data_IF_447332435010
#
_entry.id   IF_447332435010
#
_cell.length_a   1.000
_cell.length_b   1.000
_cell.length_c   1.000
_cell.angle_alpha   90.00
_cell.angle_beta   90.00
_cell.angle_gamma   90.00
#
_symmetry.space_group_name_H-M   'P 1'
#
loop_
_entity.id
_entity.type
_entity.pdbx_description
1 polymer ?
#
# COMPACT_ATOMS: atom_id res chain seq x y z
N UNK A 1 27.55 62.27 19.30
CA UNK A 1 28.42 60.82 19.48
C UNK A 1 27.63 59.96 20.14
N UNK A 2 27.01 58.48 20.08
CA UNK A 2 27.70 57.97 18.85
C UNK A 2 26.30 56.82 18.68
N UNK A 3 25.44 56.91 17.64
CA UNK A 3 25.55 55.37 16.69
C UNK A 3 24.76 53.97 17.59
N UNK A 4 24.25 53.48 16.57
CA UNK A 4 23.68 52.17 16.56
C UNK A 4 23.24 51.47 17.79
N UNK A 5 22.20 50.59 17.30
CA UNK A 5 22.01 49.82 15.92
C UNK A 5 20.45 48.54 16.30
N UNK A 6 20.02 48.82 15.27
CA UNK A 6 18.36 48.15 15.13
C UNK A 6 19.31 46.74 16.20
N UNK A 7 17.31 46.47 16.69
CA UNK A 7 17.12 44.84 17.09
C UNK A 7 15.75 44.52 16.82
N UNK A 8 15.01 44.85 15.67
CA UNK A 8 13.95 44.30 16.02
C UNK A 8 13.75 42.76 15.85
N UNK A 9 13.20 41.97 17.12
CA UNK A 9 13.86 40.55 17.16
C UNK A 9 11.72 40.05 16.86
N UNK A 10 11.61 39.91 15.75
CA UNK A 10 10.48 38.68 15.00
C UNK A 10 10.88 37.74 15.35
N UNK A 11 10.16 37.07 16.40
CA UNK A 11 10.35 35.73 16.78
C UNK A 11 8.71 35.48 16.41
N UNK A 12 8.73 35.00 14.96
CA UNK A 12 7.80 34.24 13.99
C UNK A 12 7.72 32.39 14.79
N UNK A 13 7.56 31.79 16.06
CA UNK A 13 7.21 30.35 16.29
C UNK A 13 5.87 30.77 16.86
N UNK A 14 4.89 29.66 15.94
CA UNK A 14 3.66 28.94 16.08
C UNK A 14 3.21 28.40 14.46
N UNK A 15 4.72 27.70 13.75
CA UNK A 15 3.82 26.82 12.56
C UNK A 15 3.69 25.69 13.32
N UNK A 16 2.73 24.59 12.51
CA UNK A 16 1.27 24.58 13.43
C UNK A 16 1.99 22.49 13.75
N UNK A 17 1.17 22.45 15.16
CA UNK A 17 1.51 21.01 15.46
C UNK A 17 0.92 20.28 14.90
N UNK A 18 0.78 19.78 13.43
CA UNK A 18 0.54 18.76 12.98
C UNK A 18 0.86 17.72 12.24
N UNK A 19 2.43 17.63 12.63
CA UNK A 19 3.89 16.64 11.94
C UNK A 19 3.17 15.49 12.40
N UNK A 20 2.09 15.25 13.39
CA UNK A 20 2.31 13.52 13.74
C UNK A 20 1.19 12.86 13.06
N UNK A 21 0.32 13.44 12.43
CA UNK A 21 -0.68 12.25 11.68
C UNK A 21 0.21 12.13 10.39
N UNK A 22 1.28 12.96 9.77
CA UNK A 22 2.12 12.62 8.75
C UNK A 22 2.94 11.20 8.84
N UNK A 23 3.94 11.57 9.56
CA UNK A 23 4.44 10.29 10.52
C UNK A 23 3.83 8.97 10.95
N UNK A 24 2.98 9.06 11.81
CA UNK A 24 2.23 7.73 11.82
C UNK A 24 1.78 6.64 10.25
N UNK A 25 1.29 8.24 9.10
CA UNK A 25 1.00 7.28 7.68
C UNK A 25 1.99 6.67 7.15
N UNK A 26 3.13 7.74 7.33
CA UNK A 26 4.50 7.35 6.30
C UNK A 26 5.14 5.76 6.88
N UNK A 27 4.91 5.64 8.32
CA UNK A 27 5.54 4.44 8.92
C UNK A 27 4.50 2.75 8.78
N UNK A 28 2.88 3.06 8.75
CA UNK A 28 2.04 2.30 8.27
C UNK A 28 2.43 1.73 7.26
N UNK A 29 2.35 2.32 5.93
CA UNK A 29 2.22 2.22 4.68
C UNK A 29 3.43 1.82 4.42
N UNK A 30 4.78 2.38 4.76
CA UNK A 30 6.66 1.62 4.64
C UNK A 30 6.20 0.14 4.70
N UNK A 31 5.63 -0.29 5.91
CA UNK A 31 5.70 -2.15 6.49
C UNK A 31 4.88 -2.74 5.75
N UNK A 32 3.78 -2.31 4.78
CA UNK A 32 3.09 -3.10 3.68
C UNK A 32 4.48 -3.40 2.86
N UNK A 33 4.98 -1.86 2.06
CA UNK A 33 6.08 -2.26 1.20
C UNK A 33 6.85 -3.20 1.52
N UNK A 34 7.54 -3.12 2.76
CA UNK A 34 8.58 -4.25 3.02
C UNK A 34 8.02 -5.54 3.38
N UNK A 35 6.86 -5.56 3.31
CA UNK A 35 6.16 -6.95 3.51
C UNK A 35 6.15 -7.67 2.33
N UNK A 36 5.40 -6.37 1.34
CA UNK A 36 4.80 -7.06 -0.11
C UNK A 36 6.20 -7.59 -0.79
N UNK A 37 7.25 -6.94 -0.48
CA UNK A 37 8.34 -7.01 -1.41
C UNK A 37 9.42 -8.31 -0.59
N UNK A 38 8.68 -9.37 0.43
CA UNK A 38 8.93 -11.07 0.39
C UNK A 38 7.98 -11.87 -0.71
N UNK A 39 7.20 -11.23 -1.19
CA UNK A 39 6.32 -12.21 -2.07
C UNK A 39 7.38 -12.79 -3.42
N UNK A 40 7.11 -13.79 -3.64
CA UNK A 40 7.52 -14.84 -4.83
C UNK A 40 6.65 -15.47 -5.74
N UNK A 41 5.38 -14.92 -5.55
CA UNK A 41 4.56 -15.05 -6.45
C UNK A 41 3.25 -13.81 -6.14
N UNK A 42 2.87 -12.76 -7.38
CA UNK A 42 1.16 -12.93 -7.11
C UNK A 42 0.65 -13.01 -7.69
N UNK A 43 -0.58 -13.13 -7.45
CA UNK A 43 -1.96 -13.69 -8.11
C UNK A 43 -2.72 -12.73 -8.24
N UNK A 44 -3.22 -12.56 -9.62
CA UNK A 44 -4.25 -10.94 -9.84
C UNK A 44 -5.38 -11.72 -10.60
N UNK A 45 -6.49 -11.96 -9.95
CA UNK A 45 -7.83 -12.55 -9.92
C UNK A 45 -9.23 -11.88 -10.12
N UNK A 46 -10.13 -12.06 -10.36
CA UNK A 46 -11.28 -11.69 -10.85
C UNK A 46 -11.60 -11.98 -8.73
N UNK A 47 -12.22 -10.83 -8.22
CA UNK A 47 -12.36 -11.07 -6.66
C UNK A 47 -14.12 -12.03 -6.47
N UNK A 48 -14.62 -12.04 -7.22
CA UNK A 48 -15.92 -12.56 -7.49
C UNK A 48 -16.35 -13.99 -7.96
N UNK A 49 -15.38 -14.35 -9.54
CA UNK A 49 -15.19 -15.42 -9.90
C UNK A 49 -13.87 -16.43 -9.51
N UNK A 50 -12.72 -15.51 -8.65
CA UNK A 50 -11.76 -16.38 -8.83
C UNK A 50 -11.13 -16.76 -9.96
N UNK A 51 -11.26 -15.98 -11.33
CA UNK A 51 -10.60 -16.25 -12.66
C UNK A 51 -9.00 -15.55 -12.36
N UNK A 52 -7.75 -16.49 -12.86
CA UNK A 52 -7.12 -15.71 -12.61
C UNK A 52 -6.18 -15.09 -14.24
N UNK A 53 -6.54 -13.78 -14.11
CA UNK A 53 -5.78 -12.67 -14.89
C UNK A 53 -4.24 -12.78 -15.35
N UNK A 54 -4.13 -12.83 -14.58
CA UNK A 54 -2.15 -13.32 -14.36
C UNK A 54 -1.63 -13.66 -12.49
N UNK A 55 -0.37 -14.44 -13.26
CA UNK A 55 0.25 -15.11 -12.39
C UNK A 55 1.74 -14.11 -12.42
N UNK A 56 2.28 -13.59 -11.84
CA UNK A 56 3.71 -12.97 -11.40
C UNK A 56 4.42 -14.02 -10.71
N UNK A 57 5.88 -14.21 -10.91
CA UNK A 57 6.46 -15.23 -10.21
C UNK A 57 8.18 -14.55 -10.42
N UNK A 58 8.41 -13.69 -11.33
CA UNK A 58 9.55 -13.30 -11.46
C UNK A 58 10.07 -12.14 -10.89
N UNK A 59 11.43 -11.94 -10.24
CA UNK A 59 11.57 -11.19 -9.57
C UNK A 59 11.62 -9.46 -9.86
N UNK A 60 11.44 -9.17 -11.30
CA UNK A 60 11.34 -8.05 -11.70
C UNK A 60 9.86 -7.75 -12.21
N UNK A 61 9.00 -8.54 -12.24
CA UNK A 61 7.41 -8.62 -12.73
C UNK A 61 7.32 -8.21 -11.35
N UNK A 62 7.28 -8.77 -10.07
CA UNK A 62 6.89 -8.77 -8.44
C UNK A 62 7.35 -6.88 -8.43
N UNK A 63 8.58 -6.40 -8.69
CA UNK A 63 9.13 -5.12 -8.47
C UNK A 63 8.37 -3.85 -9.16
N UNK A 64 8.17 -4.63 -10.49
CA UNK A 64 7.42 -3.61 -11.51
C UNK A 64 5.78 -3.27 -10.89
N UNK A 65 4.80 -4.35 -10.28
CA UNK A 65 3.79 -4.65 -9.76
C UNK A 65 3.89 -3.54 -8.80
N UNK A 66 4.78 -4.16 -7.69
CA UNK A 66 5.00 -2.99 -6.65
C UNK A 66 5.00 -1.68 -6.79
N UNK A 67 6.06 -1.16 -7.45
CA UNK A 67 6.25 0.08 -8.07
C UNK A 67 5.04 0.58 -8.49
N UNK A 68 3.88 -0.15 -9.40
CA UNK A 68 2.48 0.48 -9.83
C UNK A 68 1.76 1.09 -8.55
N UNK A 69 1.94 0.18 -7.58
CA UNK A 69 0.78 0.28 -6.53
C UNK A 69 1.08 1.65 -5.64
N UNK A 70 2.75 2.38 -5.96
CA UNK A 70 2.59 3.56 -5.43
C UNK A 70 2.32 3.49 -3.86
N UNK A 71 2.22 2.49 -3.49
CA UNK A 71 1.60 2.70 -1.94
C UNK A 71 2.03 4.25 -1.06
N UNK A 72 3.66 4.48 -0.94
CA UNK A 72 3.79 6.00 -0.13
C UNK A 72 2.59 7.03 -0.55
N UNK A 73 1.79 6.89 -1.65
CA UNK A 73 0.80 7.77 -1.39
C UNK A 73 -0.66 7.54 -1.32
N UNK A 74 -0.74 6.11 -0.67
CA UNK A 74 -2.00 5.45 0.17
C UNK A 74 -2.41 6.21 1.29
N UNK A 75 -3.63 6.42 1.47
CA UNK A 75 -4.15 7.18 2.25
C UNK A 75 -5.05 6.63 3.16
N UNK A 76 -5.26 6.42 4.30
CA UNK A 76 -6.13 5.62 5.57
C UNK A 76 -7.30 6.29 5.30
N UNK A 77 -8.26 5.38 4.98
CA UNK A 77 -10.01 5.43 4.32
C UNK A 77 -10.65 4.34 5.25
N UNK A 78 -11.99 4.78 5.17
CA UNK A 78 -13.38 3.83 5.12
C UNK A 78 -13.93 3.56 4.02
N UNK A 79 -13.99 1.75 3.85
CA UNK A 79 -14.96 1.88 2.86
C UNK A 79 -16.11 2.17 2.50
N UNK A 80 -16.91 2.60 1.66
CA UNK A 80 -17.70 3.47 1.32
C UNK A 80 -19.18 2.03 1.45
N UNK A 81 -20.31 1.77 1.85
CA UNK A 81 -20.98 1.00 1.63
C UNK A 81 -21.34 0.36 0.48
N UNK A 82 -21.45 -0.45 0.44
CA UNK A 82 -22.08 -1.56 -1.22
C UNK A 82 -21.10 -1.93 -1.78
N UNK A 83 -19.93 -1.38 -1.49
CA UNK A 83 -18.73 -1.82 -2.56
C UNK A 83 -18.70 -2.86 -2.57
N UNK A 84 -18.29 -3.48 -3.82
CA UNK A 84 -17.65 -4.61 -4.40
C UNK A 84 -16.05 -4.76 -4.59
N UNK A 85 -15.45 -5.50 -4.19
CA UNK A 85 -14.19 -5.67 -4.74
C UNK A 85 -14.31 -6.39 -6.13
N UNK A 86 -13.45 -5.76 -7.43
CA UNK A 86 -13.21 -6.40 -8.40
C UNK A 86 -11.79 -7.15 -8.51
N UNK A 87 -10.99 -6.49 -8.52
CA UNK A 87 -9.18 -7.47 -8.07
C UNK A 87 -9.20 -7.48 -6.65
N UNK A 88 -8.72 -9.10 -7.21
CA UNK A 88 -8.28 -9.47 -6.26
C UNK A 88 -6.39 -10.30 -6.24
N UNK A 89 -6.00 -9.70 -5.44
CA UNK A 89 -4.10 -9.90 -5.51
C UNK A 89 -3.71 -10.80 -4.22
N UNK A 90 -3.27 -11.52 -4.90
CA UNK A 90 -2.73 -12.52 -3.60
C UNK A 90 -1.49 -12.82 -3.93
N UNK A 91 -0.63 -12.81 -2.51
CA UNK A 91 0.70 -12.58 -2.48
C UNK A 91 1.22 -13.87 -1.48
N UNK A 92 2.16 -14.27 -1.82
CA UNK A 92 2.61 -15.59 -1.72
C UNK A 92 4.20 -15.68 -1.68
N UNK A 93 4.78 -16.10 -0.54
CA UNK A 93 5.99 -16.30 0.00
C UNK A 93 6.42 -17.77 0.22
N UNK A 94 7.79 -18.07 0.05
CA UNK A 94 7.95 -19.03 0.57
C UNK A 94 7.85 -19.37 1.88
N UNK A 95 7.44 -20.81 2.10
CA UNK A 95 7.34 -21.18 3.51
C UNK A 95 7.87 -22.64 4.15
N UNK A 96 9.31 -22.62 4.99
CA UNK A 96 9.89 -24.03 5.45
C UNK A 96 8.52 -24.64 6.62
N UNK A 97 7.95 -25.74 5.95
CA UNK A 97 7.26 -26.31 6.25
C UNK A 97 8.26 -28.22 7.14
N UNK A 98 9.15 -27.61 6.79
CA UNK A 98 10.43 -28.90 6.86
C UNK A 98 11.54 -28.69 6.83
N UNK A 99 12.51 -29.62 7.37
CA UNK A 99 14.13 -29.26 6.81
C UNK A 99 14.59 -29.19 5.55
N UNK A 100 13.79 -29.97 4.35
CA UNK A 100 13.77 -30.00 3.09
C UNK A 100 12.85 -29.77 2.39
N UNK A 101 11.29 -29.17 2.87
CA UNK A 101 10.39 -28.78 2.15
C UNK A 101 10.29 -27.27 2.55
N UNK A 102 10.26 -26.57 0.97
CA UNK A 102 9.55 -25.52 0.76
C UNK A 102 8.07 -25.13 0.42
N UNK A 103 7.30 -24.60 0.88
CA UNK A 103 5.88 -24.58 -0.13
C UNK A 103 5.81 -22.93 -0.06
N UNK A 104 4.92 -22.83 -0.82
CA UNK A 104 4.54 -21.12 -1.14
C UNK A 104 2.82 -20.90 0.06
N UNK A 105 3.11 -20.23 0.43
CA UNK A 105 1.83 -19.60 1.36
C UNK A 105 1.69 -18.15 1.28
N UNK A 106 0.11 -17.95 1.29
CA UNK A 106 -0.32 -16.98 0.86
C UNK A 106 -0.15 -16.12 2.00
N UNK A 107 0.51 -14.65 2.17
CA UNK A 107 0.43 -14.24 3.21
C UNK A 107 -0.08 -13.02 3.40
N UNK A 108 -0.54 -12.47 2.52
CA UNK A 108 -1.41 -11.07 2.36
C UNK A 108 -2.31 -11.02 0.90
N UNK A 109 -3.13 -9.77 1.06
CA UNK A 109 -4.39 -10.17 0.05
C UNK A 109 -4.79 -8.68 -0.42
N UNK A 110 -4.24 -8.01 -1.58
CA UNK A 110 -5.23 -7.01 -2.06
C UNK A 110 -6.22 -6.83 -2.69
N UNK A 111 -7.30 -6.17 -2.24
CA UNK A 111 -8.73 -6.12 -2.77
C UNK A 111 -8.75 -4.59 -3.16
N UNK A 112 -9.11 -4.50 -4.24
CA UNK A 112 -9.15 -3.42 -5.37
C UNK A 112 -10.94 -3.30 -5.56
N UNK A 113 -11.53 -2.42 -5.36
CA UNK A 113 -12.69 -2.17 -5.41
C UNK A 113 -13.57 -1.20 -7.03
N UNK A 114 -14.27 -1.55 -7.27
CA UNK A 114 -14.59 -1.00 -8.89
C UNK A 114 -15.27 0.51 -8.88
N UNK A 115 -15.58 0.72 -7.77
CA UNK A 115 -15.93 2.31 -7.75
C UNK A 115 -15.39 3.38 -6.97
N UNK A 116 -14.42 3.91 -7.53
CA UNK A 116 -13.48 4.85 -6.50
C UNK A 116 -12.37 3.98 -6.66
N UNK A 117 -11.16 4.89 -6.15
CA UNK A 117 -9.94 4.33 -5.77
C UNK A 117 -9.37 3.80 -4.56
N UNK A 118 -9.99 2.66 -4.11
CA UNK A 118 -10.19 2.46 -2.95
C UNK A 118 -9.65 0.95 -2.80
N UNK A 119 -8.59 0.91 -2.03
CA UNK A 119 -7.98 -0.57 -1.85
C UNK A 119 -7.96 -0.97 -0.51
N UNK A 120 -8.23 -2.15 -0.22
CA UNK A 120 -8.06 -2.78 1.46
C UNK A 120 -6.98 -4.11 1.33
N UNK A 121 -5.51 -3.70 2.51
CA UNK A 121 -5.20 -4.52 2.81
C UNK A 121 -5.07 -5.19 3.83
N UNK A 122 -4.98 -6.27 3.04
CA UNK A 122 -5.53 -8.03 4.15
C UNK A 122 -4.06 -8.64 4.72
N UNK A 123 -3.30 -8.38 5.89
CA UNK A 123 -2.52 -9.09 6.05
C UNK A 123 -3.02 -9.86 7.78
N UNK A 124 -2.61 -11.17 7.79
CA UNK A 124 -3.10 -11.93 9.18
C UNK A 124 -4.07 -11.64 9.74
N UNK A 125 -5.22 -11.56 9.13
CA UNK A 125 -6.73 -11.80 9.03
C UNK A 125 -7.37 -10.30 9.88
N UNK A 126 -6.30 -9.14 9.90
CA UNK A 126 -5.97 -7.98 9.84
C UNK A 126 -6.49 -7.24 8.39
N UNK A 127 -7.51 -6.74 8.39
CA UNK A 127 -8.03 -5.79 7.28
C UNK A 127 -8.50 -4.01 7.31
N UNK A 128 -7.47 -3.41 6.55
CA UNK A 128 -7.15 -2.14 6.58
C UNK A 128 -7.34 -1.16 5.27
N UNK A 129 -8.41 -0.76 4.84
CA UNK A 129 -8.90 0.16 4.48
C UNK A 129 -7.99 1.58 3.68
N UNK A 130 -7.57 1.75 2.45
CA UNK A 130 -6.76 2.82 1.60
C UNK A 130 -7.72 3.73 0.60
N UNK A 131 -7.98 4.55 0.67
CA UNK A 131 -7.46 5.30 -0.55
C UNK A 131 -5.84 5.98 -1.62
N UNK A 132 -6.07 4.91 -2.47
CA UNK A 132 -5.11 4.85 -3.81
C UNK A 132 -4.97 5.89 -4.19
N UNK A 133 -3.66 6.15 -5.31
CA UNK A 133 -3.88 7.50 -6.22
C UNK A 133 -3.95 6.82 -7.29
N UNK A 134 -5.10 7.54 -8.10
CA UNK A 134 -5.91 6.72 -9.23
C UNK A 134 -5.28 6.64 -10.57
N UNK A 135 -3.84 6.73 -10.14
CA UNK A 135 -3.23 6.46 -11.74
C UNK A 135 -2.59 5.00 -11.23
N UNK A 136 -2.35 4.14 -10.14
CA UNK A 136 -2.37 2.99 -9.25
C UNK A 136 -3.66 2.13 -9.54
N UNK A 137 -4.65 3.02 -9.24
CA UNK A 137 -6.42 1.97 -9.41
C UNK A 137 -6.22 1.82 -11.19
N UNK A 138 -6.03 3.10 -12.13
CA UNK A 138 -6.63 2.10 -13.43
C UNK A 138 -5.29 1.54 -13.86
N UNK A 139 -4.44 1.38 -13.24
CA UNK A 139 -2.81 0.56 -13.56
C UNK A 139 -3.08 -1.30 -13.83
N UNK A 140 -3.90 -1.25 -12.48
CA UNK A 140 -4.16 -2.71 -12.13
C UNK A 140 -5.77 -3.19 -12.23
N UNK A 141 -6.40 -2.30 -12.96
CA UNK A 141 -7.92 -2.50 -13.17
C UNK A 141 -8.12 -2.85 -14.75
N UNK A 142 -7.15 -3.17 -15.31
CA UNK A 142 -6.74 -2.85 -17.02
C UNK A 142 -7.14 -4.52 -17.51
N UNK A 143 -7.57 -5.51 -17.02
CA UNK A 143 -8.24 -6.52 -17.18
C UNK A 143 -9.27 -6.92 -17.73
#
# INVERSE_FOLDING_TARGET
MEKSGALILILLICVPFLSGCIQAKTTFVNSYQSTLALSREIRVEDAQTAEVYQQITDPQGIKNFLDQLQLEEWILATLPTDQKARIRCRFFQESHTGPNETTLTQFATLLLYGEGPYAAMQVQGTSVVFEMPKAGCDALTKH
#
